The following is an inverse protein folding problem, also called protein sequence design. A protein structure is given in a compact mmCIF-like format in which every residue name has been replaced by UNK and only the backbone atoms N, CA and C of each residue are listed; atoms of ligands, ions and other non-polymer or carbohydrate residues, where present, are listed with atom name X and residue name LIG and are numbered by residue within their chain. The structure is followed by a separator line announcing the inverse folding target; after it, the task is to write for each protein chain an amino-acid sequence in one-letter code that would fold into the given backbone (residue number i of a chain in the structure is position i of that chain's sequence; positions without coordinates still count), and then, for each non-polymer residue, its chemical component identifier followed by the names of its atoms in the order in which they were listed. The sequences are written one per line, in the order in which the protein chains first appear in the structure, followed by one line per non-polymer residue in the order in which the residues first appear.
data_IF_177924302645
#
_entry.id   IF_177924302645
#
_cell.length_a   1.000
_cell.length_b   1.000
_cell.length_c   1.000
_cell.angle_alpha   90.00
_cell.angle_beta   90.00
_cell.angle_gamma   90.00
#
_symmetry.space_group_name_H-M   'P 1'
#
loop_
_entity.id
_entity.type
_entity.pdbx_description
1 polymer ?
#
# COMPACT_ATOMS: atom_id res chain seq x y z
N UNK A 1 0.95 3.69 -24.40
CA UNK A 1 0.88 4.34 -23.34
C UNK A 1 0.37 4.02 -22.11
N UNK A 2 0.96 4.05 -20.80
CA UNK A 2 0.44 3.77 -19.51
C UNK A 2 -0.69 4.43 -19.46
N UNK A 3 -1.86 3.92 -19.06
CA UNK A 3 -3.06 4.68 -18.30
C UNK A 3 -2.70 5.52 -17.17
N UNK A 4 -3.30 6.22 -17.09
CA UNK A 4 -3.45 7.40 -15.99
C UNK A 4 -3.04 6.03 -14.41
N UNK A 5 -3.99 5.46 -14.80
CA UNK A 5 -4.08 4.77 -13.00
C UNK A 5 -2.65 4.07 -12.91
N UNK A 6 -1.72 3.24 -14.04
CA UNK A 6 -0.60 2.87 -14.04
C UNK A 6 0.35 3.78 -13.55
N UNK A 7 0.01 4.86 -13.90
CA UNK A 7 1.32 5.79 -13.39
C UNK A 7 0.83 6.19 -11.94
N UNK A 8 0.13 6.57 -11.38
CA UNK A 8 -0.52 6.88 -9.91
C UNK A 8 -0.12 5.86 -9.29
N UNK A 9 -0.19 4.11 -9.90
CA UNK A 9 -0.16 3.09 -9.15
C UNK A 9 1.44 2.75 -8.79
N UNK A 10 2.44 3.15 -9.93
CA UNK A 10 3.72 3.04 -9.94
C UNK A 10 4.41 4.44 -9.17
N UNK A 11 3.92 5.46 -9.11
CA UNK A 11 4.45 6.68 -8.22
C UNK A 11 4.43 6.45 -6.33
N UNK A 12 3.09 5.32 -6.36
CA UNK A 12 2.97 5.24 -5.12
C UNK A 12 4.19 4.37 -4.58
N UNK A 13 4.16 3.37 -5.47
CA UNK A 13 5.51 2.01 -5.08
C UNK A 13 6.84 2.85 -5.37
N UNK A 14 6.52 3.30 -5.87
CA UNK A 14 8.32 3.90 -5.84
C UNK A 14 8.15 5.03 -4.26
N UNK A 15 7.50 5.54 -3.95
CA UNK A 15 7.30 6.60 -2.87
C UNK A 15 7.66 5.54 -1.47
N UNK A 16 6.63 4.78 -1.68
CA UNK A 16 6.57 3.30 -0.23
C UNK A 16 8.06 2.44 -0.57
N UNK A 17 8.39 2.34 -1.38
CA UNK A 17 9.85 2.24 -1.62
C UNK A 17 11.14 2.74 -1.03
N UNK A 18 11.12 4.06 -1.23
CA UNK A 18 11.77 5.51 -0.92
C UNK A 18 12.18 5.71 0.80
N UNK A 19 10.66 5.60 0.91
CA UNK A 19 10.35 5.83 2.47
C UNK A 19 10.74 4.41 3.21
N UNK A 20 10.72 3.24 2.65
CA UNK A 20 11.32 1.83 3.48
C UNK A 20 12.66 1.87 3.58
N UNK A 21 13.50 2.54 2.79
CA UNK A 21 14.92 2.06 3.03
C UNK A 21 15.61 0.73 3.14
N UNK A 22 14.65 0.46 2.36
CA UNK A 22 15.00 -1.91 2.30
C UNK A 22 14.07 -2.75 2.67
N UNK A 23 13.90 -2.13 4.10
CA UNK A 23 12.69 -2.65 5.03
C UNK A 23 11.75 -3.10 4.60
N UNK A 24 11.47 -4.75 4.34
CA UNK A 24 10.27 -5.28 3.97
C UNK A 24 8.75 -4.46 4.80
N UNK A 25 8.98 -4.57 6.46
CA UNK A 25 7.91 -4.18 7.10
C UNK A 25 7.37 -2.94 6.72
N UNK A 26 8.46 -1.87 6.86
CA UNK A 26 8.50 -0.41 6.61
C UNK A 26 7.27 -0.48 4.88
N UNK A 27 8.05 -1.08 4.56
CA UNK A 27 7.51 -1.09 2.78
C UNK A 27 5.45 -1.40 3.21
N UNK A 28 5.62 -2.65 3.64
CA UNK A 28 4.35 -3.16 4.18
C UNK A 28 3.09 -1.78 4.56
N UNK A 29 4.11 -1.57 5.58
CA UNK A 29 3.19 0.04 6.48
C UNK A 29 3.31 1.23 5.14
N UNK A 30 3.80 0.90 4.76
CA UNK A 30 3.75 2.75 3.92
C UNK A 30 2.78 2.49 2.46
N UNK A 31 2.75 1.02 2.11
CA UNK A 31 1.71 0.59 1.37
C UNK A 31 -0.26 0.68 1.49
N UNK A 32 0.07 0.73 3.13
CA UNK A 32 -1.21 0.62 3.17
C UNK A 32 -2.26 1.77 3.12
N UNK A 33 -1.50 3.15 3.32
CA UNK A 33 -2.19 4.41 2.98
C UNK A 33 -2.48 4.44 1.53
N UNK A 34 -1.32 4.30 0.32
CA UNK A 34 -1.95 4.04 -0.92
C UNK A 34 -3.22 3.46 -1.23
N UNK A 35 -3.27 1.66 -0.31
CA UNK A 35 -4.50 1.05 -1.29
C UNK A 35 -5.70 1.38 -0.38
N UNK A 36 -5.32 2.17 0.78
CA UNK A 36 -6.50 2.93 1.44
C UNK A 36 -7.59 3.83 0.48
N UNK A 37 -6.58 4.95 0.14
CA UNK A 37 -6.47 6.06 -0.74
C UNK A 37 -7.62 5.90 -2.48
N UNK A 38 -6.98 4.29 -2.60
CA UNK A 38 -7.41 4.16 -3.83
C UNK A 38 -9.00 3.22 -3.75
N UNK A 39 -9.18 2.71 -2.54
CA UNK A 39 -10.29 2.15 -2.31
C UNK A 39 -11.29 3.10 -1.74
N UNK A 40 -10.88 4.14 -0.80
CA UNK A 40 -11.84 5.47 -1.02
C UNK A 40 -12.04 5.90 -2.49
N UNK A 41 -11.20 5.90 -3.43
CA UNK A 41 -11.60 6.44 -4.90
C UNK A 41 -12.45 5.64 -5.52
N UNK A 42 -13.00 4.56 -5.69
CA UNK A 42 -13.29 3.38 -5.83
C UNK A 42 -12.48 3.05 -7.25
N UNK A 43 -11.06 2.91 -7.03
CA UNK A 43 -10.04 2.02 -8.05
C UNK A 43 -10.11 0.94 -7.74
N UNK A 44 -9.84 0.65 -6.22
CA UNK A 44 -9.40 -0.78 -5.64
C UNK A 44 -11.07 -1.13 -5.42
N UNK A 45 -10.88 -2.57 -5.67
CA UNK A 45 -12.15 -2.99 -4.30
C UNK A 45 -12.62 -3.30 -3.12
N UNK A 46 -13.48 -2.94 -2.49
CA UNK A 46 -13.11 -2.63 -0.97
C UNK A 46 -12.97 -4.02 -0.39
N UNK A 47 -13.37 -4.95 -0.58
CA UNK A 47 -13.02 -6.30 0.06
C UNK A 47 -11.38 -6.89 -0.32
N UNK A 48 -11.15 -6.51 -1.73
CA UNK A 48 -9.50 -7.01 -2.06
C UNK A 48 -8.81 -6.01 -1.21
N UNK A 49 -9.13 -4.04 -1.12
CA UNK A 49 -8.35 -3.35 -0.19
C UNK A 49 -8.27 -3.77 1.14
N UNK A 50 -9.50 -3.96 1.64
CA UNK A 50 -9.09 -4.33 3.11
C UNK A 50 -8.48 -5.67 3.30
N UNK A 51 -8.59 -6.68 2.63
CA UNK A 51 -7.96 -7.68 2.82
C UNK A 51 -6.29 -7.47 2.52
N UNK A 52 -6.35 -7.08 1.60
CA UNK A 52 -4.75 -6.48 1.13
C UNK A 52 -4.04 -5.77 2.32
N UNK A 53 -4.69 -4.78 3.23
CA UNK A 53 -4.39 -4.13 4.07
C UNK A 53 -4.24 -4.80 5.49
N UNK A 54 -4.92 -5.81 5.86
CA UNK A 54 -4.78 -6.72 6.85
C UNK A 54 -4.03 -7.46 6.72
N UNK A 55 -3.44 -8.38 5.27
CA UNK A 55 -2.12 -9.38 5.62
C UNK A 55 -1.05 -8.20 5.83
N UNK A 56 -1.25 -7.32 4.97
CA UNK A 56 0.35 -6.26 5.13
C UNK A 56 0.42 -5.77 6.91
N UNK A 57 -0.63 -5.85 7.28
CA UNK A 57 -0.43 -5.02 8.89
C UNK A 57 0.08 -6.34 9.44
N UNK A 58 -0.12 -8.03 9.01
CA UNK A 58 0.32 -9.07 10.16
C UNK A 58 1.88 -9.19 9.67
N UNK A 59 2.57 -8.59 8.57
CA UNK A 59 3.86 -8.79 8.60
C UNK A 59 4.85 -7.41 9.54
N UNK A 60 3.99 -6.93 10.38
CA UNK A 60 4.71 -5.87 11.59
C UNK A 60 4.43 -6.76 12.68
N UNK A 61 5.47 -7.20 13.23
CA UNK A 61 5.46 -8.79 14.54
C UNK A 61 5.23 -7.74 15.69
N UNK A 62 5.20 -6.15 15.37
CA UNK A 62 5.71 -5.40 16.60
C UNK A 62 4.88 -3.53 16.87
N UNK A 63 3.77 -3.53 16.56
CA UNK A 63 2.65 -3.19 17.16
C UNK A 63 1.90 -3.77 18.83
N UNK A 64 3.04 -3.67 19.91
CA UNK A 64 2.69 -3.90 20.65
C UNK A 64 1.98 -2.64 21.55
N UNK A 65 0.35 -2.62 21.29
CA UNK A 65 -0.70 -1.62 21.95
C UNK A 65 0.14 -1.40 23.18
#
# INVERSE_FOLDING_TARGET
MQTESMKALNEALALALHHSDGNAEAFAFHLTAPLAAWMGQGMLDEDIAISAIHLLHQLHPSVKI
#
